data_IF_794899052797
#
_entry.id   IF_794899052797
#
_cell.length_a   1.000
_cell.length_b   1.000
_cell.length_c   1.000
_cell.angle_alpha   90.00
_cell.angle_beta   90.00
_cell.angle_gamma   90.00
#
_symmetry.space_group_name_H-M   'P 1'
#
loop_
_entity.id
_entity.type
_entity.pdbx_description
1 polymer ?
#
# COMPACT_ATOMS: atom_id res chain seq x y z
N UNK A 1 -10.65 11.08 13.82
CA UNK A 1 -10.44 11.86 12.29
C UNK A 1 -9.82 13.13 12.55
N UNK A 2 -8.36 12.62 11.23
CA UNK A 2 -7.50 13.64 11.55
C UNK A 2 -8.34 15.31 10.47
N UNK A 3 -8.09 16.58 10.97
CA UNK A 3 -8.42 17.83 10.61
C UNK A 3 -8.12 17.73 9.47
N UNK A 4 -8.79 18.43 7.85
CA UNK A 4 -8.60 17.89 6.92
C UNK A 4 -6.62 18.64 6.44
N UNK A 5 -6.73 19.81 7.04
CA UNK A 5 -5.86 20.05 6.73
C UNK A 5 -4.28 20.75 7.67
N UNK A 6 -4.76 19.28 8.91
CA UNK A 6 -3.49 18.76 9.36
C UNK A 6 -2.02 18.62 8.48
N UNK A 7 -1.12 19.19 8.58
CA UNK A 7 0.41 19.42 8.07
C UNK A 7 1.38 18.61 9.04
N UNK A 8 1.29 17.89 10.35
CA UNK A 8 2.15 17.92 11.00
C UNK A 8 3.45 18.72 10.92
N UNK A 9 3.59 20.02 11.25
CA UNK A 9 4.83 20.65 11.50
C UNK A 9 4.99 20.75 10.02
N UNK A 10 4.25 20.77 8.80
CA UNK A 10 4.77 20.96 7.40
C UNK A 10 5.57 19.90 6.91
N UNK A 11 5.57 18.23 7.39
CA UNK A 11 5.67 16.95 7.35
C UNK A 11 4.70 16.41 6.33
N UNK A 12 3.94 17.51 6.11
CA UNK A 12 2.54 17.35 5.06
C UNK A 12 1.86 18.17 4.59
N UNK A 13 2.82 19.33 3.73
CA UNK A 13 2.38 20.28 3.15
C UNK A 13 1.52 20.48 2.21
N UNK A 14 0.53 18.89 2.01
CA UNK A 14 -0.48 18.69 0.76
C UNK A 14 -1.82 19.18 0.76
N UNK A 15 -2.51 19.64 -0.27
CA UNK A 15 -3.43 20.44 0.00
C UNK A 15 -4.37 18.89 0.13
N UNK A 16 -5.47 18.92 0.67
CA UNK A 16 -6.16 17.77 1.10
C UNK A 16 -7.34 17.96 0.19
N UNK A 17 -7.97 16.72 -0.92
CA UNK A 17 -8.87 16.66 -1.76
C UNK A 17 -9.46 15.43 -1.46
N UNK A 18 -10.72 15.26 -1.51
CA UNK A 18 -12.02 14.71 -1.17
C UNK A 18 -13.03 13.87 -2.40
N UNK A 19 -13.57 12.18 -2.36
CA UNK A 19 -14.10 12.10 -2.81
C UNK A 19 -15.57 10.99 -2.39
N UNK A 20 -16.22 11.25 -2.79
CA UNK A 20 -17.49 10.91 -2.07
C UNK A 20 -18.24 9.87 -2.44
N UNK A 21 -17.93 9.36 -4.22
CA UNK A 21 -18.60 8.27 -4.67
C UNK A 21 -18.41 7.18 -4.52
N UNK A 22 -17.50 6.79 -3.12
CA UNK A 22 -18.13 5.23 -3.01
C UNK A 22 -18.70 5.33 -1.50
N UNK A 23 -19.60 6.26 -1.36
CA UNK A 23 -20.51 5.89 -0.29
C UNK A 23 -20.01 6.41 0.84
N UNK A 24 -18.52 6.69 1.12
CA UNK A 24 -17.49 7.40 2.47
C UNK A 24 -16.61 8.56 1.71
N UNK A 25 -16.39 9.80 2.64
CA UNK A 25 -14.76 10.25 2.19
C UNK A 25 -13.98 10.34 1.87
N UNK A 26 -13.68 9.94 1.00
CA UNK A 26 -11.72 9.22 0.68
C UNK A 26 -11.55 10.72 0.67
N UNK A 27 -9.84 10.51 1.20
CA UNK A 27 -9.06 11.52 1.11
C UNK A 27 -8.14 10.80 0.09
N UNK A 28 -7.47 11.93 -0.93
CA UNK A 28 -6.22 11.83 -1.70
C UNK A 28 -5.63 13.51 -2.10
N UNK A 29 -4.28 13.27 -2.32
CA UNK A 29 -3.42 13.81 -2.85
C UNK A 29 -2.89 13.95 -4.07
N UNK A 30 -3.16 15.11 -4.83
CA UNK A 30 -3.32 15.36 -6.19
C UNK A 30 -2.36 16.28 -6.51
N UNK A 31 -0.92 16.24 -6.65
CA UNK A 31 0.32 17.23 -6.77
C UNK A 31 0.90 17.10 -8.48
N UNK A 32 1.09 18.25 -9.47
CA UNK A 32 1.99 18.34 -10.12
C UNK A 32 0.45 17.82 -11.35
N UNK A 33 -0.40 18.35 -11.43
CA UNK A 33 -1.17 18.31 -12.55
C UNK A 33 -1.19 18.64 -13.79
N UNK A 34 -0.47 19.51 -13.58
CA UNK A 34 0.34 20.22 -15.22
C UNK A 34 1.13 18.88 -16.20
N UNK A 35 1.48 17.42 -15.32
CA UNK A 35 2.47 17.07 -15.87
C UNK A 35 1.63 16.16 -16.47
N UNK A 36 1.97 14.91 -17.65
CA UNK A 36 1.08 14.56 -18.46
C UNK A 36 0.85 12.99 -18.07
N UNK A 37 2.47 12.51 -17.16
CA UNK A 37 2.61 11.24 -16.88
C UNK A 37 2.33 11.13 -15.37
N UNK A 38 1.21 10.26 -15.22
CA UNK A 38 0.45 9.94 -14.33
C UNK A 38 1.36 8.86 -13.55
N UNK A 39 1.69 8.83 -12.00
CA UNK A 39 2.07 8.12 -10.64
C UNK A 39 0.90 7.63 -9.86
N UNK A 40 0.61 6.63 -9.39
CA UNK A 40 -0.31 6.73 -8.57
C UNK A 40 -0.26 5.67 -7.61
N UNK A 41 0.11 6.10 -6.34
CA UNK A 41 0.58 5.13 -4.96
C UNK A 41 -0.20 4.91 -4.43
N UNK A 42 -0.27 3.83 -3.58
CA UNK A 42 -1.25 2.82 -2.67
C UNK A 42 -0.37 2.51 -2.08
N UNK A 43 -0.45 2.54 -0.17
CA UNK A 43 -0.25 2.78 0.80
C UNK A 43 -1.13 0.83 1.37
N UNK A 44 -0.27 0.14 2.48
CA UNK A 44 -1.00 -0.77 3.11
C UNK A 44 -0.87 -0.67 4.66
N UNK A 45 -0.74 -1.46 5.32
CA UNK A 45 -0.95 -1.33 6.72
C UNK A 45 0.46 -1.00 7.84
N UNK A 46 -0.21 -0.60 8.45
CA UNK A 46 -0.77 0.24 9.12
C UNK A 46 -0.83 1.75 8.50
N UNK A 47 -0.08 2.07 7.36
CA UNK A 47 0.35 3.21 6.54
C UNK A 47 -0.97 4.02 6.20
N UNK A 48 -0.81 5.11 5.48
CA UNK A 48 -1.44 6.32 5.15
C UNK A 48 -0.12 7.10 3.75
N UNK A 49 -1.40 7.63 3.30
CA UNK A 49 0.09 8.45 2.08
C UNK A 49 0.69 9.37 2.87
N UNK A 50 1.06 9.55 4.50
CA UNK A 50 1.93 10.04 5.01
C UNK A 50 3.71 9.27 4.46
N UNK A 51 3.40 8.01 4.47
CA UNK A 51 4.47 6.78 3.59
C UNK A 51 5.11 7.20 2.49
N UNK A 52 4.40 8.26 1.61
CA UNK A 52 4.90 8.52 0.42
C UNK A 52 5.23 9.97 0.37
N UNK A 53 5.07 10.76 1.82
CA UNK A 53 5.31 12.07 1.24
C UNK A 53 6.36 12.80 0.64
N UNK A 54 7.49 11.88 0.21
CA UNK A 54 8.62 12.29 0.25
C UNK A 54 8.72 11.93 -1.65
N UNK A 55 8.15 11.22 -1.77
CA UNK A 55 7.89 10.72 -2.98
C UNK A 55 6.87 11.93 -3.98
N UNK A 56 5.48 12.38 -2.62
CA UNK A 56 4.95 13.18 -3.61
C UNK A 56 5.87 14.33 -3.71
N UNK A 57 6.55 14.97 -2.90
CA UNK A 57 7.45 16.31 -2.58
C UNK A 57 8.28 15.66 -4.13
N UNK A 58 8.85 15.38 -4.53
CA UNK A 58 10.32 14.74 -5.36
C UNK A 58 9.33 14.34 -6.80
N UNK A 59 8.37 13.40 -6.83
CA UNK A 59 8.05 13.41 -7.66
C UNK A 59 6.89 14.18 -8.71
N UNK A 60 6.05 15.15 -7.57
CA UNK A 60 5.61 16.18 -8.20
C UNK A 60 6.54 17.14 -9.11
N UNK A 61 7.47 16.86 -9.18
CA UNK A 61 8.35 17.90 -9.89
C UNK A 61 8.04 18.00 -11.44
N UNK A 62 8.14 16.26 -11.64
CA UNK A 62 8.01 16.25 -13.19
C UNK A 62 6.66 15.08 -13.57
N UNK A 63 5.83 14.43 -12.60
CA UNK A 63 4.56 13.57 -13.19
C UNK A 63 3.55 14.18 -12.22
N UNK A 64 2.48 14.25 -12.69
CA UNK A 64 1.47 13.76 -11.60
C UNK A 64 1.13 12.92 -11.07
N UNK A 65 1.02 13.10 -9.34
CA UNK A 65 1.60 12.40 -8.45
C UNK A 65 -0.14 12.54 -7.82
N UNK A 66 -0.39 11.00 -7.89
CA UNK A 66 -2.00 10.89 -7.22
C UNK A 66 -1.52 9.92 -6.25
N UNK A 67 -1.99 9.84 -4.88
CA UNK A 67 -1.98 9.13 -3.65
C UNK A 67 -2.98 9.06 -2.56
N UNK A 68 -4.38 8.15 -2.81
CA UNK A 68 -5.05 8.13 -2.14
C UNK A 68 -5.07 7.68 -0.76
N UNK A 69 -6.03 8.17 0.51
CA UNK A 69 -5.61 6.77 1.29
C UNK A 69 -6.72 5.93 1.19
N UNK A 70 -6.37 4.70 1.59
CA UNK A 70 -7.39 3.33 1.98
C UNK A 70 -8.74 3.73 2.90
N UNK A 71 -9.82 3.10 2.47
CA UNK A 71 -10.98 3.08 3.01
C UNK A 71 -10.55 2.75 4.77
N UNK A 72 -10.55 3.65 5.61
CA UNK A 72 -10.46 3.07 7.33
C UNK A 72 -8.77 4.09 7.40
N UNK A 73 -8.34 4.21 6.47
CA UNK A 73 -6.94 4.89 7.22
C UNK A 73 -6.68 6.22 6.78
N UNK A 74 -5.72 7.20 7.51
CA UNK A 74 -5.81 8.48 6.94
C UNK A 74 -6.58 9.20 7.25
N UNK A 75 -6.67 9.93 6.33
CA UNK A 75 -7.73 11.29 5.88
C UNK A 75 -9.15 10.78 5.81
N UNK A 76 -8.80 9.42 5.16
CA UNK A 76 -10.36 9.03 5.09
C UNK A 76 -11.02 8.48 5.58
N UNK A 77 -12.45 8.38 5.67
CA UNK A 77 -12.93 8.08 6.79
C UNK A 77 -13.58 6.49 6.96
N UNK A 78 -13.47 5.66 7.95
CA UNK A 78 -13.62 4.64 8.34
C UNK A 78 -15.33 4.02 8.77
N UNK A 79 -16.06 4.08 7.25
CA UNK A 79 -17.66 3.61 7.87
C UNK A 79 -18.02 1.91 8.29
N UNK A 80 -18.61 2.13 9.30
CA UNK A 80 -19.00 0.47 9.94
C UNK A 80 -19.59 -0.11 9.30
N UNK A 81 -20.51 0.45 8.06
CA UNK A 81 -21.57 -0.74 7.22
C UNK A 81 -20.90 -1.00 6.59
N UNK A 82 -19.76 -0.47 5.71
CA UNK A 82 -19.06 -1.10 4.77
C UNK A 82 -18.00 -2.53 5.29
N UNK A 83 -17.80 -3.39 4.36
CA UNK A 83 -17.02 -4.59 4.24
C UNK A 83 -15.41 -4.10 3.53
N UNK A 84 -14.23 -4.37 4.63
CA UNK A 84 -12.99 -3.88 4.32
C UNK A 84 -12.28 -5.02 3.77
N UNK A 85 -12.50 -5.99 2.46
CA UNK A 85 -12.39 -6.49 1.37
C UNK A 85 -11.42 -5.97 0.31
N UNK A 86 -10.73 -7.12 0.09
CA UNK A 86 -9.62 -6.82 -1.33
C UNK A 86 -10.63 -5.94 -2.51
N UNK A 87 -11.95 -6.75 -2.57
CA UNK A 87 -12.55 -6.39 -3.91
C UNK A 87 -13.14 -4.77 -2.89
N UNK A 88 -13.44 -4.48 -2.51
CA UNK A 88 -14.10 -3.22 -1.80
C UNK A 88 -13.05 -2.44 -1.87
N UNK A 89 -11.89 -2.57 -1.61
CA UNK A 89 -10.73 -1.67 -1.89
C UNK A 89 -10.48 -1.62 -3.49
N UNK A 90 -10.79 -2.40 -4.13
CA UNK A 90 -10.08 -2.11 -6.17
C UNK A 90 -11.40 -2.05 -6.48
N UNK A 91 -12.71 -1.59 -6.10
CA UNK A 91 -13.95 -1.17 -6.29
C UNK A 91 -13.82 0.31 -6.27
N UNK A 92 -13.51 0.65 -5.35
CA UNK A 92 -12.83 1.95 -4.34
C UNK A 92 -11.89 3.16 -5.18
N UNK A 93 -11.01 1.78 -5.36
CA UNK A 93 -9.44 2.87 -6.36
C UNK A 93 -10.59 2.44 -7.97
N UNK A 94 -11.18 2.00 -8.78
CA UNK A 94 -11.51 1.71 -9.89
C UNK A 94 -12.52 3.50 -9.65
N UNK A 95 -13.27 3.65 -9.15
CA UNK A 95 -14.07 4.68 -8.75
C UNK A 95 -13.20 5.94 -8.80
N UNK A 96 -12.45 6.33 -7.84
CA UNK A 96 -11.46 7.24 -7.65
C UNK A 96 -10.99 7.65 -9.05
N UNK A 97 -10.38 6.61 -9.55
CA UNK A 97 -9.57 6.57 -11.37
C UNK A 97 -10.63 7.24 -12.21
N UNK A 98 -11.81 6.81 -11.89
CA UNK A 98 -12.84 7.03 -13.50
C UNK A 98 -13.77 8.47 -12.75
N UNK A 99 -13.32 9.04 -11.77
CA UNK A 99 -13.61 10.61 -11.26
C UNK A 99 -12.40 10.81 -11.63
N UNK A 100 -11.17 11.01 -11.54
CA UNK A 100 -10.50 11.76 -11.48
C UNK A 100 -9.44 11.82 -13.11
N UNK A 101 -10.66 11.15 -14.11
CA UNK A 101 -10.56 10.61 -15.51
C UNK A 101 -8.95 10.04 -15.83
N UNK A 102 -8.00 9.38 -14.83
CA UNK A 102 -6.82 8.97 -15.05
C UNK A 102 -6.44 8.07 -16.02
N UNK A 103 -5.87 8.30 -16.78
CA UNK A 103 -5.65 7.07 -17.78
C UNK A 103 -3.54 7.09 -18.24
N UNK A 104 -3.49 5.86 -18.46
CA UNK A 104 -2.25 5.66 -18.75
C UNK A 104 -1.25 5.69 -17.24
N UNK A 105 -1.50 5.38 -16.40
CA UNK A 105 -0.95 5.17 -14.62
C UNK A 105 -0.23 4.05 -14.85
N UNK A 106 0.87 4.89 -14.23
CA UNK A 106 2.49 3.97 -13.28
C UNK A 106 1.84 4.04 -11.91
N UNK A 107 1.53 2.63 -11.57
CA UNK A 107 1.09 2.40 -10.25
C UNK A 107 2.51 1.95 -9.36
N UNK A 108 2.58 2.74 -8.11
CA UNK A 108 3.57 2.21 -7.37
C UNK A 108 2.84 1.64 -6.31
N UNK A 109 3.05 0.29 -5.44
CA UNK A 109 2.04 -0.65 -4.79
C UNK A 109 2.94 -0.66 -3.68
N UNK A 110 2.46 -0.73 -2.20
CA UNK A 110 3.61 -1.50 -1.25
C UNK A 110 2.06 -2.03 -0.23
N UNK A 111 3.20 -3.23 0.26
CA UNK A 111 1.84 -4.42 0.99
C UNK A 111 0.62 -4.32 0.27
N UNK A 112 -0.24 -4.19 1.23
CA UNK A 112 -1.98 -4.12 0.34
C UNK A 112 -2.03 -3.28 -0.77
N UNK A 113 -1.41 -2.01 -1.23
CA UNK A 113 -1.68 -1.49 -2.42
C UNK A 113 -0.92 -2.93 -3.72
N UNK A 114 -0.08 -3.89 -2.93
CA UNK A 114 0.43 -4.42 -4.58
C UNK A 114 -0.81 -5.34 -5.14
N UNK A 115 -1.51 -6.34 -3.74
CA UNK A 115 -2.64 -7.28 -4.61
C UNK A 115 -3.86 -6.35 -4.78
N UNK A 116 -4.01 -4.89 -4.23
CA UNK A 116 -4.99 -3.86 -5.18
C UNK A 116 -4.71 -3.62 -6.53
N UNK A 117 -3.68 -2.95 -6.57
CA UNK A 117 -3.16 -2.51 -8.21
C UNK A 117 -3.08 -3.97 -9.31
N UNK A 118 -2.91 -4.97 -8.45
CA UNK A 118 -2.45 -5.90 -9.34
C UNK A 118 -3.95 -6.57 -9.89
N UNK A 119 -4.61 -6.65 -8.81
CA UNK A 119 -7.01 -6.43 -9.17
C UNK A 119 -6.96 -5.67 -10.33
N UNK A 120 -7.07 -4.09 -9.59
CA UNK A 120 -7.17 -3.35 -10.43
C UNK A 120 -6.76 -3.62 -12.10
N UNK A 121 -5.11 -3.61 -11.74
CA UNK A 121 -4.62 -3.64 -13.24
C UNK A 121 -5.51 -5.11 -14.45
N UNK A 122 -5.84 -6.12 -13.53
CA UNK A 122 -6.83 -7.37 -14.22
C UNK A 122 -7.85 -6.66 -15.14
N UNK A 123 -8.13 -5.75 -14.04
CA UNK A 123 -9.84 -5.53 -14.76
C UNK A 123 -9.31 -4.29 -15.76
N UNK A 124 -8.23 -3.85 -15.64
CA UNK A 124 -8.00 -2.34 -16.46
C UNK A 124 -6.82 -2.29 -17.38
N UNK A 125 -6.70 -3.23 -17.97
CA UNK A 125 -5.27 -3.50 -18.62
C UNK A 125 -4.92 -2.56 -19.42
N UNK A 126 -5.74 -1.53 -20.35
CA UNK A 126 -5.56 -0.39 -21.25
C UNK A 126 -4.63 0.86 -20.55
N UNK A 127 -5.47 0.85 -18.88
CA UNK A 127 -5.31 2.04 -18.03
C UNK A 127 -4.02 1.98 -17.72
N UNK A 128 -3.34 0.77 -17.03
CA UNK A 128 -2.10 0.23 -16.42
C UNK A 128 -0.54 0.36 -17.80
N UNK A 129 0.16 1.58 -17.45
CA UNK A 129 1.27 1.56 -18.12
C UNK A 129 2.73 0.99 -17.83
N UNK A 130 2.26 0.62 -15.94
CA UNK A 130 3.53 -0.02 -15.47
C UNK A 130 2.85 0.09 -13.80
N UNK A 131 4.04 -0.94 -13.33
CA UNK A 131 3.69 -1.91 -11.77
C UNK A 131 5.03 -1.51 -10.90
N UNK A 132 5.31 -0.69 -10.08
CA UNK A 132 6.55 -0.31 -9.63
C UNK A 132 6.31 -1.01 -8.30
N UNK A 133 6.60 -2.35 -7.79
CA UNK A 133 5.95 -2.72 -6.45
C UNK A 133 7.39 -2.32 -5.12
N UNK A 134 6.95 -2.14 -3.98
CA UNK A 134 7.72 -2.36 -3.25
C UNK A 134 6.82 -2.82 -1.94
N UNK A 135 7.94 -3.96 -1.44
CA UNK A 135 7.76 -4.68 -0.21
C UNK A 135 6.28 -5.45 -0.50
N UNK A 136 5.70 -5.90 -1.41
CA UNK A 136 4.54 -6.74 -1.68
C UNK A 136 4.74 -7.82 -2.52
N UNK A 137 3.39 -8.50 -2.51
CA UNK A 137 3.31 -9.41 -3.61
C UNK A 137 2.31 -9.23 -4.44
N UNK A 138 1.23 -10.18 -5.27
CA UNK A 138 0.16 -9.85 -6.64
C UNK A 138 -0.58 -11.35 -5.69
N UNK A 139 0.50 -12.24 -5.05
CA UNK A 139 -0.25 -13.56 -4.89
C UNK A 139 -1.03 -14.17 -5.79
N UNK A 140 -0.45 -14.19 -7.18
CA UNK A 140 -0.66 -14.58 -8.57
C UNK A 140 0.19 -15.96 -9.20
N UNK A 141 1.38 -15.79 -8.59
CA UNK A 141 2.16 -16.89 -9.20
C UNK A 141 1.60 -18.72 -8.39
N UNK A 142 2.09 -19.29 -9.13
CA UNK A 142 1.99 -20.56 -8.51
C UNK A 142 3.29 -21.13 -7.45
N UNK A 143 3.61 -20.46 -6.87
CA UNK A 143 4.94 -20.52 -6.03
C UNK A 143 4.43 -21.00 -4.70
N UNK A 144 4.93 -22.28 -4.15
CA UNK A 144 5.10 -22.53 -3.04
C UNK A 144 5.05 -21.80 -1.66
N UNK A 145 4.24 -21.66 -1.06
CA UNK A 145 4.31 -20.78 0.02
C UNK A 145 5.57 -20.69 1.27
N UNK A 146 5.57 -20.59 2.00
CA UNK A 146 6.83 -20.74 2.98
C UNK A 146 5.37 -21.63 4.14
N UNK A 147 6.48 -22.99 4.23
CA UNK A 147 6.00 -23.82 5.13
C UNK A 147 5.57 -22.91 6.84
N UNK A 148 6.69 -21.78 7.08
CA UNK A 148 5.93 -21.53 8.36
C UNK A 148 5.92 -20.00 7.82
N UNK A 149 4.69 -19.30 9.17
CA UNK A 149 4.29 -17.87 8.75
C UNK A 149 5.42 -17.03 9.36
N UNK A 150 5.50 -16.04 8.88
CA UNK A 150 6.39 -15.08 8.89
C UNK A 150 6.44 -14.62 10.69
N UNK A 151 7.13 -13.52 11.02
CA UNK A 151 7.13 -13.49 12.76
C UNK A 151 5.39 -12.68 12.72
N UNK A 152 5.28 -11.20 11.77
CA UNK A 152 3.85 -10.49 11.39
C UNK A 152 3.03 -11.92 11.83
N UNK A 153 2.72 -12.68 11.13
CA UNK A 153 1.56 -13.82 10.69
C UNK A 153 1.46 -14.72 12.33
N UNK A 154 2.51 -15.03 12.80
CA UNK A 154 3.32 -15.98 13.93
C UNK A 154 2.45 -14.84 15.40
N UNK A 155 2.59 -13.42 15.07
CA UNK A 155 1.96 -12.89 16.28
C UNK A 155 0.59 -12.56 16.00
N UNK A 156 -0.08 -12.31 14.87
CA UNK A 156 -1.50 -12.07 14.38
C UNK A 156 -2.45 -13.07 14.91
N UNK A 157 -1.25 -14.66 14.58
CA UNK A 157 -2.54 -15.70 14.82
C UNK A 157 -2.41 -15.72 16.26
N UNK A 158 -1.27 -15.83 16.87
CA UNK A 158 -1.12 -16.03 18.89
C UNK A 158 -2.32 -14.64 19.19
N UNK A 159 -2.17 -14.09 18.71
CA UNK A 159 -3.22 -12.72 19.19
C UNK A 159 -4.79 -12.87 19.44
N UNK A 160 -4.99 -13.30 17.73
CA UNK A 160 -6.49 -14.14 17.46
C UNK A 160 -7.12 -14.54 18.57
N UNK A 161 -5.97 -15.92 18.46
CA UNK A 161 -6.73 -17.61 19.27
C UNK A 161 -6.68 -17.04 20.95
N UNK A 162 -5.76 -15.83 21.37
CA UNK A 162 -5.88 -15.54 22.57
C UNK A 162 -7.36 -14.60 22.95
N UNK A 163 -7.44 -13.89 21.70
CA UNK A 163 -8.75 -13.09 21.96
C UNK A 163 -8.09 -11.28 22.19
N UNK A 164 -6.93 -11.44 22.42
CA UNK A 164 -5.98 -9.82 22.41
C UNK A 164 -6.06 -8.93 21.43
N UNK A 165 -5.86 -9.87 20.08
CA UNK A 165 -5.50 -9.14 18.87
C UNK A 165 -6.35 -7.74 18.67
N UNK A 166 -7.42 -7.81 18.82
CA UNK A 166 -8.55 -6.60 18.66
C UNK A 166 -8.21 -5.47 19.54
N UNK A 167 -7.77 -5.82 21.24
CA UNK A 167 -7.40 -4.91 22.08
C UNK A 167 -5.92 -4.43 21.81
N UNK A 168 -5.44 -4.89 20.60
CA UNK A 168 -4.13 -4.20 20.47
C UNK A 168 -4.20 -3.55 18.85
N UNK A 169 -4.92 -3.83 17.92
CA UNK A 169 -5.02 -3.69 16.77
C UNK A 169 -5.76 -2.37 16.67
N UNK A 170 -6.86 -2.57 17.68
CA UNK A 170 -7.71 -1.38 18.09
C UNK A 170 -7.35 0.16 19.19
N UNK A 171 -6.07 -0.03 19.61
CA UNK A 171 -5.42 1.01 20.42
C UNK A 171 -4.20 1.47 19.50
N UNK A 172 -4.65 1.98 17.86
CA UNK A 172 -2.96 1.78 17.10
C UNK A 172 -2.92 3.51 17.67
N UNK A 173 -3.46 4.15 18.11
CA UNK A 173 -3.10 5.35 18.33
C UNK A 173 -1.83 5.84 19.41
N UNK A 174 -2.17 4.28 20.15
CA UNK A 174 -1.07 3.93 21.25
C UNK A 174 -0.18 3.00 20.55
N UNK A 175 -0.52 2.11 20.37
CA UNK A 175 0.40 1.12 19.66
C UNK A 175 1.42 1.17 17.85
N UNK A 176 0.93 2.18 17.20
CA UNK A 176 0.94 2.01 15.79
C UNK A 176 2.63 1.73 15.93
N UNK A 177 3.49 2.46 16.90
CA UNK A 177 5.38 2.59 16.59
C UNK A 177 5.63 0.98 16.65
N UNK A 178 5.05 0.60 17.53
CA UNK A 178 5.11 -0.67 18.19
C UNK A 178 5.13 -2.00 16.77
N UNK A 179 3.53 -1.88 16.25
CA UNK A 179 3.42 -2.25 15.02
C UNK A 179 3.99 -2.28 14.13
N UNK A 180 4.24 -1.09 13.57
CA UNK A 180 5.59 -0.59 12.48
C UNK A 180 6.72 -1.42 13.04
N UNK A 181 7.33 -1.04 14.09
CA UNK A 181 8.41 -2.15 14.36
C UNK A 181 8.55 -3.60 14.58
N UNK A 182 7.22 -3.82 14.82
CA UNK A 182 7.38 -5.61 14.57
C UNK A 182 7.21 -5.94 13.25
N UNK A 183 6.42 -5.03 11.86
CA UNK A 183 6.78 -5.36 10.52
C UNK A 183 8.23 -5.14 10.12
N UNK A 184 8.95 -4.03 10.98
CA UNK A 184 10.22 -3.37 10.76
C UNK A 184 10.10 -2.39 9.77
N UNK A 185 10.89 -1.37 10.23
CA UNK A 185 11.84 -0.47 9.38
C UNK A 185 12.93 -0.36 10.32
N UNK A 186 13.98 -0.06 10.17
CA UNK A 186 15.25 0.41 10.06
C UNK A 186 16.26 1.59 10.87
N UNK A 187 15.23 2.57 9.81
CA UNK A 187 15.76 4.31 10.75
C UNK A 187 15.11 4.59 11.68
N UNK A 188 15.42 4.49 12.54
CA UNK A 188 14.71 4.72 13.67
C UNK A 188 15.02 6.11 14.07
N UNK A 189 16.27 7.22 13.01
CA UNK A 189 16.34 8.34 13.49
C UNK A 189 15.18 9.23 12.59
N UNK A 190 14.21 8.81 11.56
CA UNK A 190 13.21 9.40 11.91
C UNK A 190 12.28 9.83 12.54
N UNK A 191 12.40 9.23 13.42
CA UNK A 191 11.19 8.59 14.45
C UNK A 191 11.43 10.42 15.68
N UNK A 192 9.98 11.18 15.87
CA UNK A 192 10.25 12.27 16.74
C UNK A 192 8.47 12.81 16.62
N UNK A 193 7.95 13.28 17.71
CA UNK A 193 6.71 13.53 18.03
C UNK A 193 5.97 13.64 16.75
N UNK A 194 5.87 14.32 15.50
CA UNK A 194 5.39 14.47 14.19
C UNK A 194 5.16 13.51 13.68
N UNK A 195 6.60 12.25 13.53
CA UNK A 195 6.32 11.40 13.37
C UNK A 195 5.33 10.14 13.82
N UNK A 196 5.20 10.29 14.99
CA UNK A 196 4.26 9.44 15.97
C UNK A 196 3.09 10.03 15.36
N UNK A 197 2.78 11.03 15.59
CA UNK A 197 1.66 12.07 15.34
C UNK A 197 0.95 11.55 14.09
N UNK A 198 1.64 11.86 13.54
CA UNK A 198 1.41 11.49 11.97
C UNK A 198 0.63 10.36 11.61
N UNK A 199 1.37 9.14 12.15
CA UNK A 199 1.01 7.62 11.97
C UNK A 199 -0.21 7.22 12.99
N UNK A 200 -0.15 7.61 14.12
CA UNK A 200 -1.36 7.65 15.40
C UNK A 200 -2.79 8.24 14.92
N UNK A 201 -3.13 9.26 14.15
CA UNK A 201 -3.71 10.67 14.64
C UNK A 201 -4.62 9.78 13.89
N UNK A 202 -4.37 8.88 12.42
CA UNK A 202 -5.70 7.78 12.39
C UNK A 202 -6.44 7.33 12.77
N UNK A 203 -6.30 6.83 13.70
CA UNK A 203 -6.81 5.83 14.51
C UNK A 203 -6.88 6.36 16.47
N UNK A 204 -8.02 7.32 16.14
CA UNK A 204 -8.19 8.07 17.57
C UNK A 204 -8.84 7.06 18.58
N UNK A 205 -9.89 5.55 17.78
CA UNK A 205 -10.47 5.07 18.64
C UNK A 205 -10.37 3.44 17.98
N UNK A 206 -11.03 2.71 18.91
CA UNK A 206 -11.10 1.25 17.99
C UNK A 206 -12.04 1.36 16.38
N UNK A 207 -12.45 2.27 17.04
CA UNK A 207 -13.69 2.04 15.47
C UNK A 207 -12.97 2.42 14.25
N UNK A 208 -12.13 3.44 14.44
CA UNK A 208 -11.08 3.52 13.57
C UNK A 208 -10.01 3.02 12.81
N UNK A 209 -9.95 1.90 13.68
CA UNK A 209 -9.11 1.03 13.31
C UNK A 209 -9.46 -0.19 12.50
N UNK A 210 -10.80 -0.08 11.98
CA UNK A 210 -11.31 -1.59 11.06
C UNK A 210 -10.57 -1.77 10.34
N UNK A 211 -10.15 -0.82 9.18
CA UNK A 211 -9.32 -1.33 8.22
C UNK A 211 -7.99 -2.28 8.65
N UNK A 212 -7.09 -1.68 9.96
CA UNK A 212 -6.08 -2.84 10.12
C UNK A 212 -5.75 -3.98 11.00
N UNK A 213 -7.36 -3.81 11.33
CA UNK A 213 -8.33 -5.35 12.03
C UNK A 213 -8.33 -6.06 10.81
N UNK A 214 -9.06 -5.63 9.99
CA UNK A 214 -9.12 -6.65 8.68
C UNK A 214 -8.26 -7.21 7.65
N UNK A 215 -7.13 -6.29 7.86
CA UNK A 215 -6.59 -6.74 6.55
C UNK A 215 -5.74 -7.82 7.25
N UNK A 216 -4.96 -7.82 7.76
CA UNK A 216 -4.12 -9.18 8.72
C UNK A 216 -5.12 -10.31 8.63
N UNK A 217 -6.18 -10.26 9.34
CA UNK A 217 -6.76 -10.98 9.36
C UNK A 217 -7.71 -11.97 8.18
N UNK A 218 -7.88 -11.18 6.71
CA UNK A 218 -7.94 -11.40 5.26
C UNK A 218 -7.26 -12.15 4.86
N UNK A 219 -5.51 -11.86 5.01
CA UNK A 219 -4.49 -12.87 4.93
C UNK A 219 -4.62 -14.11 5.29
N UNK A 220 -4.81 -13.97 6.99
CA UNK A 220 -4.51 -15.32 7.90
C UNK A 220 -5.59 -15.84 7.02
N UNK A 221 -6.63 -15.97 7.37
CA UNK A 221 -7.97 -16.51 6.88
C UNK A 221 -8.30 -16.71 5.31
N UNK A 222 -7.50 -16.34 4.56
CA UNK A 222 -7.43 -16.62 3.05
C UNK A 222 -8.79 -15.45 2.46
N UNK A 223 -9.66 -14.45 3.06
CA UNK A 223 -10.61 -14.53 2.42
C UNK A 223 -10.76 -13.59 1.27
N UNK A 224 -9.37 -13.21 0.82
CA UNK A 224 -9.37 -12.59 -0.10
C UNK A 224 -8.93 -13.32 -1.70
N UNK A 225 -8.60 -14.50 -1.37
CA UNK A 225 -8.14 -15.71 -2.30
C UNK A 225 -9.45 -15.77 -3.10
N UNK A 226 -11.33 -15.91 -2.68
CA UNK A 226 -12.10 -15.47 -3.72
C UNK A 226 -12.07 -14.96 -4.70
N UNK A 227 -11.74 -13.57 -4.35
CA UNK A 227 -11.62 -12.33 -5.30
C UNK A 227 -10.27 -12.87 -5.98
N UNK A 228 -9.07 -13.23 -5.88
CA UNK A 228 -8.11 -13.07 -6.76
C UNK A 228 -9.08 -14.33 -7.25
N UNK A 229 -9.04 -15.23 -7.06
CA UNK A 229 -9.60 -16.37 -7.95
C UNK A 229 -10.15 -15.74 -9.44
N UNK A 230 -11.22 -14.98 -8.69
CA UNK A 230 -12.33 -14.39 -9.81
C UNK A 230 -11.31 -13.35 -10.77
N UNK A 231 -10.76 -12.20 -10.71
CA UNK A 231 -10.19 -11.50 -11.55
C UNK A 231 -8.77 -12.51 -12.05
N UNK A 232 -8.27 -13.50 -11.48
CA UNK A 232 -7.49 -14.41 -12.75
C UNK A 232 -8.36 -15.20 -13.29
N UNK A 233 -9.56 -15.64 -13.48
CA UNK A 233 -10.40 -16.16 -14.42
C UNK A 233 -10.82 -15.45 -15.07
N UNK A 234 -11.23 -14.03 -15.29
CA UNK A 234 -11.68 -13.35 -15.74
C UNK A 234 -10.92 -12.32 -16.71
N UNK A 235 -9.30 -12.00 -16.21
CA UNK A 235 -8.35 -11.20 -16.41
C UNK A 235 -7.84 -12.16 -17.53
N UNK A 236 -7.28 -11.30 -18.76
CA UNK A 236 -6.43 -11.40 -19.75
C UNK A 236 -5.04 -11.57 -18.59
N UNK A 237 -4.86 -12.64 -18.57
CA UNK A 237 -3.08 -12.57 -17.84
C UNK A 237 -1.90 -12.65 -18.61
N UNK A 238 -2.27 -13.20 -19.69
CA UNK A 238 -1.51 -12.95 -20.90
C UNK A 238 -0.68 -11.46 -21.10
N UNK A 239 -2.17 -10.59 -21.82
CA UNK A 239 -1.24 -9.24 -21.58
C UNK A 239 -1.31 -8.18 -20.43
N UNK A 240 -1.91 -8.62 -18.70
CA UNK A 240 -1.22 -8.37 -17.66
C UNK A 240 0.26 -8.58 -17.41
N UNK A 241 1.07 -9.87 -18.32
CA UNK A 241 2.13 -9.88 -17.87
C UNK A 241 3.26 -9.45 -18.90
N UNK A 242 2.48 -8.81 -19.88
CA UNK A 242 3.03 -7.82 -21.02
C UNK A 242 3.29 -6.30 -20.48
N UNK A 243 2.89 -6.16 -18.92
CA UNK A 243 2.79 -4.84 -18.20
C UNK A 243 4.14 -4.15 -17.78
N UNK A 244 4.88 -3.57 -18.18
CA UNK A 244 6.51 -3.12 -17.39
C UNK A 244 6.51 -3.67 -15.92
N UNK A 245 7.49 -4.26 -15.12
CA UNK A 245 6.63 -3.89 -14.15
C UNK A 245 8.58 -4.47 -13.08
N UNK A 246 8.88 -3.64 -11.79
CA UNK A 246 9.78 -3.38 -11.49
C UNK A 246 9.53 -3.97 -9.52
N UNK A 247 10.46 -4.65 -9.19
CA UNK A 247 10.24 -5.29 -7.49
C UNK A 247 11.56 -4.71 -6.67
N UNK A 248 11.42 -3.37 -5.60
CA UNK A 248 12.27 -2.93 -4.66
C UNK A 248 11.72 -3.82 -3.08
N UNK A 249 12.57 -4.49 -2.67
CA UNK A 249 12.71 -5.02 -1.47
C UNK A 249 13.28 -5.13 -0.71
N UNK A 250 12.76 -4.38 0.57
CA UNK A 250 13.48 -4.38 1.78
C UNK A 250 13.86 -5.75 2.48
N UNK A 251 15.26 -6.41 2.77
CA UNK A 251 15.34 -7.34 3.04
C UNK A 251 15.27 -8.02 4.22
N UNK A 252 15.04 -7.04 5.44
CA UNK A 252 14.77 -7.05 6.68
C UNK A 252 13.02 -6.87 6.78
N UNK A 253 12.16 -7.23 6.13
CA UNK A 253 10.66 -7.26 6.12
C UNK A 253 10.38 -8.77 6.91
N UNK A 254 9.56 -8.20 7.80
CA UNK A 254 8.91 -9.26 8.68
C UNK A 254 7.39 -9.99 8.73
N UNK A 255 6.91 -8.52 7.72
CA UNK A 255 5.39 -8.85 7.43
C UNK A 255 5.49 -10.43 6.08
N UNK A 256 6.37 -10.21 5.16
CA UNK A 256 6.63 -11.01 4.11
C UNK A 256 7.77 -11.05 3.80
N UNK A 257 7.91 -13.03 4.18
CA UNK A 257 8.91 -13.21 3.43
C UNK A 257 9.98 -12.89 2.32
N UNK A 258 11.20 -12.17 2.53
CA UNK A 258 11.66 -11.93 1.44
C UNK A 258 11.78 -12.11 0.14
N UNK A 259 12.50 -13.99 0.28
CA UNK A 259 12.79 -14.73 -0.13
C UNK A 259 11.51 -15.48 -0.95
N UNK A 260 10.65 -15.68 -0.59
CA UNK A 260 9.24 -16.00 -1.07
C UNK A 260 8.73 -14.48 -2.28
N UNK A 261 8.71 -13.35 -1.70
CA UNK A 261 8.28 -12.56 -2.11
C UNK A 261 8.86 -12.17 -3.59
N UNK A 262 10.30 -12.58 -3.84
CA UNK A 262 11.12 -12.41 -4.63
C UNK A 262 10.84 -13.66 -5.79
N UNK A 263 10.63 -14.82 -5.38
CA UNK A 263 10.43 -15.95 -5.86
C UNK A 263 9.42 -15.97 -6.89
N UNK A 264 8.26 -15.17 -5.90
CA UNK A 264 6.76 -14.67 -6.69
C UNK A 264 6.62 -14.02 -7.78
N UNK A 265 7.75 -13.19 -7.27
CA UNK A 265 7.54 -11.94 -8.50
C UNK A 265 8.28 -12.58 -9.56
N UNK A 266 9.57 -12.98 -9.95
CA UNK A 266 9.75 -13.47 -10.71
C UNK A 266 9.36 -14.86 -11.16
N UNK A 267 8.54 -15.97 -11.16
CA UNK A 267 7.78 -16.64 -11.35
C UNK A 267 6.81 -15.88 -12.76
N UNK A 268 6.47 -14.62 -12.06
CA UNK A 268 5.31 -13.67 -13.13
C UNK A 268 6.32 -13.27 -13.84
N UNK A 269 7.17 -12.45 -13.73
CA UNK A 269 8.15 -11.43 -14.48
C UNK A 269 9.88 -12.03 -14.44
N UNK A 270 10.16 -13.24 -15.46
CA UNK A 270 11.30 -13.69 -14.82
C UNK A 270 12.42 -12.49 -15.53
N UNK A 271 12.15 -11.70 -16.18
CA UNK A 271 13.58 -10.70 -16.89
C UNK A 271 13.07 -9.30 -16.49
N UNK A 272 12.28 -9.21 -14.98
CA UNK A 272 12.05 -7.69 -14.87
C UNK A 272 13.11 -7.69 -13.72
N UNK A 273 13.49 -6.33 -13.28
CA UNK A 273 14.58 -5.95 -12.52
C UNK A 273 13.86 -6.30 -10.74
N UNK A 274 14.41 -6.77 -9.98
CA UNK A 274 14.67 -6.52 -8.50
C UNK A 274 15.59 -5.96 -8.42
N UNK A 275 15.15 -4.83 -7.20
CA UNK A 275 16.13 -4.28 -6.47
C UNK A 275 16.12 -4.40 -5.25
N UNK A 276 17.19 -4.89 -4.47
CA UNK A 276 17.23 -5.75 -2.79
C UNK A 276 17.60 -4.72 -1.71
N UNK A 277 17.02 -4.31 -1.06
CA UNK A 277 17.62 -3.07 0.04
C UNK A 277 17.82 -4.07 1.28
N UNK A 278 19.38 -4.13 1.01
CA UNK A 278 19.89 -4.63 2.68
C UNK A 278 19.37 -4.77 3.49
N UNK A 279 19.48 -3.23 4.00
CA UNK A 279 19.26 -2.67 5.22
C UNK A 279 17.93 -2.33 5.62
N UNK A 280 17.19 -2.07 4.69
CA UNK A 280 15.36 -1.84 4.96
C UNK A 280 14.72 -3.25 5.06
N UNK A 281 13.49 -2.81 5.82
CA UNK A 281 12.49 -3.42 6.26
C UNK A 281 11.35 -3.19 5.53
N UNK A 282 10.11 -3.69 5.87
CA UNK A 282 9.02 -3.56 5.52
C UNK A 282 8.53 -2.39 5.09
N UNK A 283 8.71 -1.38 5.48
CA UNK A 283 8.42 -0.21 5.64
C UNK A 283 9.74 0.61 4.74
N UNK A 284 10.54 0.09 3.41
CA UNK A 284 11.42 0.74 2.66
C UNK A 284 11.44 1.89 2.31
N UNK A 285 10.12 2.61 2.62
CA UNK A 285 9.72 4.14 2.45
C UNK A 285 10.24 5.21 3.24
N UNK A 286 10.11 4.33 4.28
CA UNK A 286 10.60 5.00 5.88
C UNK A 286 12.60 5.00 5.80
N UNK A 287 13.04 3.81 5.11
CA UNK A 287 14.51 3.40 5.11
C UNK A 287 15.12 3.83 4.18
N UNK A 288 15.03 4.28 2.99
CA UNK A 288 15.39 4.62 1.62
C UNK A 288 14.98 5.44 0.90
N UNK A 289 13.91 6.59 0.94
CA UNK A 289 13.09 7.02 0.46
C UNK A 289 13.33 7.74 -0.79
N UNK A 290 14.72 8.05 -1.17
CA UNK A 290 15.51 8.95 -2.14
C UNK A 290 15.42 7.88 -2.98
N UNK A 291 16.24 6.70 -2.36
CA UNK A 291 16.58 5.70 -3.54
C UNK A 291 15.61 5.40 -4.06
N UNK A 292 14.61 4.78 -3.60
CA UNK A 292 13.29 4.67 -4.05
C UNK A 292 12.65 5.26 -5.12
N UNK A 293 12.67 6.32 -4.72
CA UNK A 293 12.35 7.84 -5.78
C UNK A 293 13.07 7.94 -7.09
N UNK A 294 14.29 7.63 -7.00
CA UNK A 294 15.33 7.75 -7.90
C UNK A 294 15.08 6.25 -9.20
N UNK A 295 14.60 5.37 -8.48
CA UNK A 295 14.06 3.76 -9.17
C UNK A 295 12.91 3.95 -9.80
N UNK A 296 12.16 4.83 -9.35
CA UNK A 296 10.56 5.34 -9.81
C UNK A 296 10.49 6.15 -10.93
N UNK A 297 11.57 7.01 -10.79
CA UNK A 297 11.92 8.12 -11.78
C UNK A 297 12.67 7.19 -13.13
N UNK A 298 13.91 6.16 -12.60
CA UNK A 298 14.03 5.78 -13.72
C UNK A 298 13.14 4.84 -14.30
N UNK A 299 12.31 3.95 -13.93
CA UNK A 299 11.37 3.76 -14.43
C UNK A 299 10.37 3.84 -15.30
N UNK A 300 9.62 5.14 -14.36
CA UNK A 300 8.92 5.96 -15.39
C UNK A 300 9.51 6.19 -16.60
N UNK A 301 10.82 6.63 -16.61
CA UNK A 301 11.23 7.07 -17.57
C UNK A 301 12.03 5.90 -18.97
N UNK A 302 11.62 4.85 -18.60
CA UNK A 302 12.27 4.08 -19.25
C UNK A 302 11.11 2.95 -20.45
N UNK A 303 9.56 3.28 -19.78
CA UNK A 303 8.51 3.17 -20.24
C UNK A 303 7.62 4.11 -20.25
#
# INVERSE_FOLDING_TARGET
>A
MIEAKENFNNTWPFNPNFFSGNGFKQHYVDEGKENNKVILCLHGEPTWGYIYRHFIKELSKNFRVVVPDLMGFGKSETPKNKEYSLKTHVENLENLVNYLELKNIYFVGQDWGGPILGAYTLRNLTNTKGMFLINTIFGYSRTEKPKELTPWFKWIKKNEENGTLDGILGELNTTVLSIMKLLNFTNSSIIDDNWINAYASPFPNRDSCLGAINFPLDVLHGRMIPFIIHCLKNGDMKSFLEIPSELVYGMKDRAIDPDYAIKDFKALYPNSKVTKLENAGHFSQEDEPYKIIELIKAFVSNH
#
